data_IF_114775070980
#
_entry.id   IF_114775070980
#
_cell.length_a   1.000
_cell.length_b   1.000
_cell.length_c   1.000
_cell.angle_alpha   90.00
_cell.angle_beta   90.00
_cell.angle_gamma   90.00
#
_symmetry.space_group_name_H-M   'P 1'
#
loop_
_entity.id
_entity.type
_entity.pdbx_description
1 polymer ?
#
# COMPACT_ATOMS: atom_id res chain seq x y z
N UNK A 1 -2.35 10.50 -16.83
CA UNK A 1 -2.22 11.23 -16.08
C UNK A 1 -3.23 10.87 -14.90
N UNK A 2 -4.91 10.72 -15.47
CA UNK A 2 -5.48 9.89 -13.89
C UNK A 2 -4.94 8.35 -14.33
N UNK A 3 -3.59 7.77 -14.16
CA UNK A 3 -3.36 6.69 -14.45
C UNK A 3 -2.13 7.04 -13.16
N UNK A 4 -1.73 7.56 -13.59
CA UNK A 4 0.08 7.55 -12.85
C UNK A 4 0.05 8.18 -11.38
N UNK A 5 -0.65 8.64 -10.57
CA UNK A 5 -1.18 8.46 -9.68
C UNK A 5 -2.10 7.63 -8.94
N UNK A 6 -3.13 7.53 -10.21
CA UNK A 6 -3.25 6.14 -10.04
C UNK A 6 -2.45 5.02 -9.57
N UNK A 7 -1.36 5.49 -10.10
CA UNK A 7 -0.60 3.96 -10.13
C UNK A 7 0.03 4.16 -8.82
N UNK A 8 0.38 5.32 -8.23
CA UNK A 8 0.77 5.17 -6.51
C UNK A 8 -0.26 4.71 -5.86
N UNK A 9 -1.25 5.26 -5.84
CA UNK A 9 -2.65 4.42 -5.83
C UNK A 9 -3.43 3.12 -5.72
N UNK A 10 -3.05 3.03 -7.35
CA UNK A 10 -3.28 1.23 -7.80
C UNK A 10 -1.66 0.90 -7.75
N UNK A 11 -1.30 1.32 -6.50
CA UNK A 11 0.16 0.48 -5.70
C UNK A 11 -0.80 -0.17 -5.27
N UNK A 12 -1.40 -0.16 -4.03
CA UNK A 12 -2.94 -0.42 -3.34
C UNK A 12 -3.87 -1.15 -4.19
N UNK A 13 -4.31 -0.06 -5.14
CA UNK A 13 -5.63 -1.02 -5.96
C UNK A 13 -4.79 -1.36 -7.89
N UNK A 14 -3.38 -1.85 -7.51
CA UNK A 14 -3.36 -3.05 -8.97
C UNK A 14 -4.15 -3.73 -9.43
N UNK A 15 -4.94 -4.31 -8.17
CA UNK A 15 -6.11 -5.36 -8.40
C UNK A 15 -7.01 -4.66 -9.78
N UNK A 16 -6.97 -3.37 -10.14
CA UNK A 16 -7.67 -2.49 -10.96
C UNK A 16 -7.22 -2.78 -12.48
N UNK A 17 -6.39 -3.22 -12.83
CA UNK A 17 -5.94 -3.02 -14.14
C UNK A 17 -6.27 -4.26 -15.15
N UNK A 18 -6.50 -5.24 -14.46
CA UNK A 18 -6.72 -6.65 -14.80
C UNK A 18 -8.07 -6.98 -15.60
N UNK A 19 -9.37 -6.01 -14.18
CA UNK A 19 -10.50 -6.63 -14.64
C UNK A 19 -11.48 -5.62 -15.35
N UNK A 20 -10.37 -4.37 -15.71
CA UNK A 20 -10.94 -3.64 -16.67
C UNK A 20 -10.41 -3.63 -18.44
N UNK A 21 -9.29 -4.77 -18.46
CA UNK A 21 -9.47 -4.89 -19.66
C UNK A 21 -9.94 -5.81 -20.52
N UNK A 22 -10.63 -5.73 -21.38
CA UNK A 22 -11.40 -6.58 -22.34
C UNK A 22 -11.18 -7.66 -22.92
N UNK A 23 -9.63 -7.95 -22.85
CA UNK A 23 -8.66 -8.75 -23.60
C UNK A 23 -8.15 -10.21 -23.05
N UNK A 24 -8.91 -10.47 -21.68
CA UNK A 24 -8.51 -11.51 -21.31
C UNK A 24 -9.65 -12.92 -21.27
N UNK A 25 -9.91 -13.89 -22.46
CA UNK A 25 -10.77 -14.56 -22.79
C UNK A 25 -10.19 -15.76 -22.73
N UNK A 26 -9.01 -16.77 -21.39
CA UNK A 26 -8.85 -17.56 -21.18
C UNK A 26 -9.30 -18.11 -20.16
N UNK A 27 -10.36 -19.18 -20.14
CA UNK A 27 -11.03 -19.68 -18.73
C UNK A 27 -9.66 -20.91 -17.60
N UNK A 28 -8.90 -20.68 -18.32
CA UNK A 28 -7.85 -21.43 -17.55
C UNK A 28 -7.12 -20.76 -16.40
N UNK A 29 -7.32 -19.17 -16.76
CA UNK A 29 -6.23 -18.10 -15.67
C UNK A 29 -7.44 -17.58 -14.75
N UNK A 30 -8.40 -17.64 -15.43
CA UNK A 30 -9.63 -17.66 -14.43
C UNK A 30 -10.15 -18.53 -12.79
N UNK A 31 -9.76 -19.77 -13.54
CA UNK A 31 -9.30 -20.89 -12.33
C UNK A 31 -8.33 -20.72 -11.17
N UNK A 32 -7.08 -20.28 -11.51
CA UNK A 32 -5.97 -19.98 -10.90
C UNK A 32 -6.28 -18.40 -9.93
N UNK A 33 -6.92 -18.11 -10.33
CA UNK A 33 -7.56 -16.19 -10.14
C UNK A 33 -8.76 -16.70 -9.12
N UNK A 34 -9.42 -17.65 -9.22
CA UNK A 34 -10.58 -18.05 -8.03
C UNK A 34 -9.71 -18.59 -7.16
N UNK A 35 -8.96 -19.84 -6.93
CA UNK A 35 -8.22 -20.37 -5.92
C UNK A 35 -7.26 -19.33 -4.95
N UNK A 36 -6.27 -18.57 -5.55
CA UNK A 36 -5.80 -17.53 -5.13
C UNK A 36 -6.65 -16.60 -3.96
N UNK A 37 -8.19 -16.24 -4.81
CA UNK A 37 -8.62 -15.05 -4.27
C UNK A 37 -9.64 -16.00 -3.06
N UNK A 38 -10.11 -17.33 -2.94
CA UNK A 38 -10.40 -17.98 -2.16
C UNK A 38 -9.56 -18.07 -0.92
N UNK A 39 -8.38 -18.38 -0.77
CA UNK A 39 -7.55 -18.89 -0.42
C UNK A 39 -7.07 -17.25 0.64
N UNK A 40 -7.22 -16.79 0.21
CA UNK A 40 -6.50 -15.04 0.61
C UNK A 40 -7.98 -14.62 1.77
N UNK A 41 -9.27 -14.88 0.99
CA UNK A 41 -10.53 -14.88 1.77
C UNK A 41 -10.74 -15.73 2.90
N UNK A 42 -10.08 -16.88 2.81
CA UNK A 42 -10.11 -17.74 3.84
C UNK A 42 -9.63 -17.27 5.28
N UNK A 43 -8.02 -16.90 4.97
CA UNK A 43 -6.94 -16.29 5.80
C UNK A 43 -7.29 -15.15 6.54
N UNK A 44 -8.02 -14.20 5.57
CA UNK A 44 -8.42 -13.27 6.38
C UNK A 44 -9.47 -13.26 7.48
N UNK A 45 -10.20 -14.21 7.07
CA UNK A 45 -11.61 -14.39 8.29
C UNK A 45 -11.09 -15.24 9.79
N UNK A 46 -9.95 -16.17 9.64
CA UNK A 46 -9.43 -16.70 10.74
C UNK A 46 -8.80 -15.52 11.77
N UNK A 47 -8.59 -14.51 11.20
CA UNK A 47 -7.93 -14.21 12.22
C UNK A 47 -8.01 -13.05 13.57
N UNK A 48 -7.38 -13.61 14.44
CA UNK A 48 -7.23 -13.30 15.90
C UNK A 48 -5.75 -13.22 17.09
N UNK A 49 -5.83 -13.58 18.29
CA UNK A 49 -4.49 -12.63 18.61
C UNK A 49 -3.28 -13.56 18.00
N UNK A 50 -3.45 -14.54 17.32
CA UNK A 50 -1.82 -15.34 16.48
C UNK A 50 -1.79 -14.50 15.08
N UNK A 51 -2.18 -13.47 15.17
CA UNK A 51 -2.21 -12.82 13.71
C UNK A 51 -0.63 -12.76 12.97
N UNK A 52 -0.03 -12.72 13.82
CA UNK A 52 1.64 -12.27 13.17
C UNK A 52 2.22 -13.85 12.64
N UNK A 53 2.53 -14.27 13.35
CA UNK A 53 3.01 -15.88 13.19
C UNK A 53 2.05 -16.73 12.26
N UNK A 54 0.64 -16.24 12.34
CA UNK A 54 -0.15 -16.56 11.16
C UNK A 54 0.02 -16.29 9.94
N UNK A 55 0.20 -14.55 9.60
CA UNK A 55 0.75 -13.82 8.77
C UNK A 55 1.68 -14.51 8.11
N UNK A 56 2.69 -14.88 8.83
CA UNK A 56 4.19 -14.95 8.46
C UNK A 56 3.98 -16.53 7.42
N UNK A 57 3.19 -17.21 8.41
CA UNK A 57 2.96 -18.46 7.38
C UNK A 57 1.91 -18.48 5.73
N UNK A 58 0.86 -17.22 6.40
CA UNK A 58 -0.02 -17.42 4.98
C UNK A 58 0.84 -16.42 3.77
N UNK A 59 1.60 -15.71 4.05
CA UNK A 59 2.68 -15.45 3.19
C UNK A 59 3.28 -16.03 2.24
N UNK A 60 4.12 -17.23 3.15
CA UNK A 60 5.03 -18.43 2.74
C UNK A 60 4.24 -19.31 2.41
N UNK A 61 2.98 -19.81 2.41
CA UNK A 61 1.99 -20.50 1.89
C UNK A 61 1.56 -20.08 0.29
N UNK A 62 0.95 -18.96 0.73
CA UNK A 62 1.19 -17.23 -1.15
C UNK A 62 1.76 -17.70 -1.83
N UNK A 63 2.96 -17.80 -1.24
CA UNK A 63 4.50 -17.24 -2.19
C UNK A 63 4.44 -18.63 -2.76
N UNK A 64 4.70 -19.88 -2.11
CA UNK A 64 4.91 -20.85 -2.48
C UNK A 64 4.17 -21.53 -3.57
N UNK A 65 2.29 -20.87 -3.23
CA UNK A 65 1.51 -20.80 -4.09
C UNK A 65 1.69 -20.04 -5.92
N UNK A 66 2.33 -19.20 -5.74
CA UNK A 66 2.30 -18.30 -6.48
C UNK A 66 3.91 -18.85 -7.14
N UNK A 67 4.37 -18.99 -6.50
CA UNK A 67 6.12 -19.50 -7.04
C UNK A 67 5.73 -21.07 -7.90
N UNK A 68 5.22 -21.64 -7.36
CA UNK A 68 4.93 -23.12 -7.95
C UNK A 68 3.76 -23.05 -9.17
N UNK A 69 3.05 -21.81 -9.05
CA UNK A 69 2.14 -21.78 -10.40
C UNK A 69 2.55 -21.04 -11.78
N UNK A 70 3.81 -20.30 -11.30
CA UNK A 70 4.78 -19.83 -12.50
C UNK A 70 5.99 -19.93 -12.64
N UNK A 71 5.54 -20.60 -13.73
CA UNK A 71 7.17 -21.49 -14.40
C UNK A 71 8.42 -20.01 -14.85
N UNK A 72 8.18 -18.97 -14.80
CA UNK A 72 9.12 -18.13 -15.01
C UNK A 72 9.94 -17.55 -14.20
N UNK A 73 10.91 -18.17 -13.61
CA UNK A 73 12.08 -17.76 -12.49
C UNK A 73 12.24 -16.39 -12.61
N UNK A 74 11.94 -15.35 -13.21
CA UNK A 74 12.19 -13.93 -13.23
C UNK A 74 11.21 -13.51 -11.85
N UNK A 75 9.99 -13.40 -12.18
CA UNK A 75 8.78 -13.24 -11.47
C UNK A 75 9.07 -13.94 -10.30
N UNK A 76 9.31 -15.12 -9.99
CA UNK A 76 9.80 -15.41 -8.50
C UNK A 76 10.71 -14.52 -8.03
N UNK A 77 12.09 -13.63 -8.98
CA UNK A 77 12.67 -13.04 -7.58
C UNK A 77 12.34 -11.79 -7.46
N UNK A 78 11.31 -11.00 -8.77
CA UNK A 78 10.90 -10.03 -8.57
C UNK A 78 10.19 -9.95 -7.15
N UNK A 79 8.92 -11.25 -6.61
CA UNK A 79 8.40 -11.19 -5.67
C UNK A 79 9.06 -11.67 -4.13
N UNK A 80 9.98 -12.27 -4.31
CA UNK A 80 10.97 -12.46 -3.60
C UNK A 80 11.64 -10.98 -2.85
N UNK A 81 12.10 -10.75 -3.87
CA UNK A 81 13.10 -8.87 -3.58
C UNK A 81 11.56 -7.98 -3.20
N UNK A 82 10.49 -8.20 -3.62
CA UNK A 82 9.61 -7.33 -2.51
C UNK A 82 8.73 -7.36 -1.74
N UNK A 83 8.73 -9.09 -1.52
CA UNK A 83 8.61 -9.77 -0.21
C UNK A 83 9.53 -9.32 0.81
N UNK A 84 11.09 -9.48 0.82
CA UNK A 84 12.24 -8.71 1.35
C UNK A 84 11.86 -7.49 1.78
N UNK A 85 12.00 -6.73 0.73
CA UNK A 85 11.52 -5.29 0.87
C UNK A 85 10.56 -4.58 2.13
N UNK A 86 9.41 -5.34 2.04
CA UNK A 86 8.27 -5.16 2.89
C UNK A 86 8.67 -5.66 4.23
N UNK A 87 9.27 -6.94 4.23
CA UNK A 87 9.82 -7.30 5.72
C UNK A 87 10.40 -6.05 6.71
N UNK A 88 11.63 -6.00 5.85
CA UNK A 88 12.74 -4.96 6.04
C UNK A 88 11.82 -3.42 6.63
N UNK A 89 11.08 -2.99 5.78
CA UNK A 89 10.31 -1.66 6.11
C UNK A 89 9.37 -2.36 6.99
N UNK A 90 8.83 -3.56 7.59
CA UNK A 90 7.65 -3.97 8.41
C UNK A 90 8.92 -3.48 10.02
N UNK A 91 10.37 -4.20 10.04
CA UNK A 91 11.09 -4.15 11.20
C UNK A 91 11.26 -3.11 11.40
N UNK A 92 12.10 -1.63 10.45
CA UNK A 92 12.13 -0.21 10.76
C UNK A 92 11.31 0.16 11.47
N UNK A 93 10.05 -0.21 11.17
CA UNK A 93 9.05 0.73 11.39
C UNK A 93 8.25 0.34 13.12
N UNK A 94 8.61 -1.34 13.27
CA UNK A 94 8.67 -1.83 14.75
C UNK A 94 9.34 -1.36 15.31
N UNK A 95 11.11 -1.14 14.91
CA UNK A 95 12.21 -0.21 15.30
C UNK A 95 11.88 0.76 16.17
N UNK A 96 11.51 1.77 15.32
CA UNK A 96 10.93 3.16 15.59
C UNK A 96 9.75 3.21 16.35
N UNK A 97 8.54 2.69 16.43
CA UNK A 97 7.61 2.37 17.23
C UNK A 97 8.54 2.23 18.78
N UNK A 98 9.40 1.06 19.01
CA UNK A 98 10.12 0.89 20.16
C UNK A 98 10.70 1.89 21.03
N UNK A 99 11.97 2.21 19.62
CA UNK A 99 12.40 3.87 20.39
C UNK A 99 11.32 4.87 20.58
N UNK A 100 10.10 5.20 20.16
CA UNK A 100 8.98 5.65 20.69
C UNK A 100 9.07 5.77 22.17
N UNK A 101 8.35 4.03 22.04
CA UNK A 101 8.03 4.09 23.47
C UNK A 101 8.80 3.87 24.43
N UNK A 102 10.04 3.59 24.03
CA UNK A 102 10.91 2.89 25.67
C UNK A 102 11.76 4.85 25.77
N UNK A 103 11.29 5.67 25.21
CA UNK A 103 11.62 6.91 25.79
C UNK A 103 10.89 7.55 26.66
N UNK A 104 9.56 7.21 27.29
CA UNK A 104 8.46 7.43 28.26
C UNK A 104 7.87 8.71 27.00
N UNK A 105 8.15 9.05 25.91
CA UNK A 105 8.21 10.45 25.26
C UNK A 105 6.75 10.27 24.83
N UNK A 106 5.52 10.77 25.55
CA UNK A 106 4.80 11.42 24.83
C UNK A 106 3.80 10.53 24.75
N UNK A 107 2.28 10.21 24.90
CA UNK A 107 1.37 9.66 24.01
C UNK A 107 1.00 10.64 23.19
N UNK A 108 1.38 10.15 21.81
CA UNK A 108 1.73 10.70 20.54
C UNK A 108 0.01 10.16 20.53
N UNK A 109 -1.05 11.57 20.58
CA UNK A 109 -2.36 11.16 19.67
C UNK A 109 -2.39 10.71 18.69
N UNK A 110 -1.93 9.52 18.49
CA UNK A 110 -2.48 8.69 17.09
C UNK A 110 -3.11 9.38 15.71
N UNK A 111 -4.32 9.75 16.73
CA UNK A 111 -5.65 10.32 15.76
C UNK A 111 -4.95 11.39 15.46
N UNK A 112 -4.60 12.43 16.35
CA UNK A 112 -4.03 13.54 15.91
C UNK A 112 -2.98 13.38 14.71
N UNK A 113 -2.32 12.62 14.92
CA UNK A 113 -1.08 12.66 13.67
C UNK A 113 -1.35 12.43 12.95
N UNK A 114 -2.42 11.33 12.44
CA UNK A 114 -3.17 10.49 11.13
C UNK A 114 -3.79 11.32 10.43
N UNK A 115 -4.65 12.12 11.09
CA UNK A 115 -5.51 13.38 10.33
C UNK A 115 -4.57 14.47 10.04
N UNK A 116 -3.78 14.55 10.87
CA UNK A 116 -3.01 15.81 10.00
C UNK A 116 -1.78 15.33 8.99
N UNK A 117 -0.95 14.35 8.85
CA UNK A 117 -0.51 13.49 7.75
C UNK A 117 -1.53 13.26 6.62
N UNK A 118 -2.77 12.79 7.29
CA UNK A 118 -3.67 12.83 5.64
C UNK A 118 -4.61 14.15 5.14
N UNK A 119 -4.19 14.88 5.65
CA UNK A 119 -4.21 16.29 5.13
C UNK A 119 -3.00 16.46 4.31
N UNK A 120 -2.10 16.19 4.73
CA UNK A 120 -0.81 16.77 4.27
C UNK A 120 -0.53 15.55 3.09
N UNK A 121 -0.91 14.32 3.23
CA UNK A 121 -0.94 13.51 2.14
C UNK A 121 -2.14 13.91 1.14
N UNK A 122 -2.76 14.32 0.97
CA UNK A 122 -3.83 14.85 0.28
C UNK A 122 -3.33 16.11 -0.74
N UNK A 123 -2.62 17.34 0.38
CA UNK A 123 -2.18 18.33 -0.72
C UNK A 123 -0.68 17.27 -1.60
N UNK A 124 -0.10 16.91 -0.87
CA UNK A 124 0.70 16.09 -1.61
C UNK A 124 0.60 15.82 -2.48
N UNK A 125 -0.75 15.04 -2.75
CA UNK A 125 -1.36 14.43 -3.89
C UNK A 125 -1.73 14.91 -5.26
N UNK A 126 -2.38 16.49 -4.57
CA UNK A 126 -2.53 16.97 -5.42
C UNK A 126 -1.44 18.03 -6.26
N UNK A 127 -0.50 18.21 -5.78
CA UNK A 127 1.00 18.68 -6.21
C UNK A 127 1.23 18.20 -7.40
N UNK A 128 1.54 16.07 -6.27
CA UNK A 128 2.16 15.54 -7.46
C UNK A 128 0.63 15.43 -8.90
N UNK A 129 -0.36 15.02 -8.90
CA UNK A 129 -0.99 15.60 -9.83
C UNK A 129 -0.77 16.34 -11.01
N UNK A 130 -0.48 17.97 -10.38
CA UNK A 130 -0.16 19.22 -11.11
C UNK A 130 0.85 19.21 -11.95
N UNK A 131 2.17 18.98 -10.96
CA UNK A 131 3.59 18.82 -11.46
C UNK A 131 3.94 17.72 -12.43
N UNK A 132 2.90 16.83 -12.06
CA UNK A 132 3.00 15.41 -13.48
C UNK A 132 2.01 15.58 -14.30
N UNK A 133 1.71 16.53 -14.78
CA UNK A 133 1.22 17.25 -15.57
C UNK A 133 1.04 16.22 -17.56
N UNK A 134 2.04 16.06 -17.38
CA UNK A 134 2.86 15.45 -19.01
C UNK A 134 2.38 14.13 -19.37
N UNK A 135 1.86 14.04 -20.82
CA UNK A 135 1.71 12.41 -20.88
C UNK A 135 2.45 11.71 -20.63
N UNK A 136 2.93 10.60 -20.48
CA UNK A 136 3.89 9.73 -20.45
C UNK A 136 4.54 9.23 -21.39
N UNK A 137 5.95 9.17 -21.68
CA UNK A 137 7.05 9.01 -22.51
C UNK A 137 6.01 7.24 -22.97
N UNK A 138 6.45 7.06 -24.35
CA UNK A 138 5.92 6.16 -24.93
C UNK A 138 6.98 4.65 -24.44
N UNK A 139 8.16 5.16 -24.73
CA UNK A 139 9.37 4.13 -24.08
C UNK A 139 9.19 3.89 -22.40
N UNK A 140 9.35 2.67 -22.46
CA UNK A 140 9.36 1.77 -20.94
C UNK A 140 10.32 2.55 -19.98
N UNK A 141 11.69 2.63 -20.23
CA UNK A 141 12.73 3.05 -19.32
C UNK A 141 12.47 4.37 -19.16
N UNK A 142 12.10 5.23 -20.08
CA UNK A 142 12.00 6.53 -19.66
C UNK A 142 10.93 7.05 -19.01
N UNK A 143 9.51 5.87 -18.99
CA UNK A 143 8.76 6.07 -18.50
C UNK A 143 9.00 5.56 -16.87
N UNK A 144 9.59 4.41 -16.40
CA UNK A 144 10.13 4.29 -15.10
C UNK A 144 11.12 5.57 -14.50
N UNK A 145 11.97 5.84 -15.16
CA UNK A 145 12.89 7.19 -14.95
C UNK A 145 11.82 7.95 -14.04
N UNK A 146 11.13 8.53 -14.97
CA UNK A 146 9.88 9.56 -14.68
C UNK A 146 9.37 8.90 -13.23
N UNK A 147 8.70 8.08 -13.43
CA UNK A 147 7.90 7.25 -12.05
C UNK A 147 8.90 7.34 -10.96
N UNK A 148 10.44 7.00 -10.91
CA UNK A 148 11.12 7.01 -9.77
C UNK A 148 11.57 8.71 -9.37
N UNK A 149 12.05 9.12 -9.95
CA UNK A 149 11.85 10.73 -9.70
C UNK A 149 10.51 11.20 -9.05
N UNK A 150 9.37 11.00 -9.88
CA UNK A 150 8.37 11.45 -9.26
C UNK A 150 8.01 10.59 -7.29
N UNK A 151 8.54 9.75 -7.77
CA UNK A 151 8.58 8.46 -6.13
C UNK A 151 9.53 9.24 -5.28
N UNK A 152 10.87 10.01 -5.62
CA UNK A 152 11.83 10.22 -4.94
C UNK A 152 10.93 11.53 -4.53
N UNK A 153 10.31 12.63 -5.30
CA UNK A 153 9.72 13.75 -5.18
C UNK A 153 8.80 13.59 -4.07
N UNK A 154 7.58 12.67 -4.16
CA UNK A 154 6.67 12.77 -3.14
C UNK A 154 7.30 12.02 -1.68
N UNK A 155 8.45 10.96 -1.78
CA UNK A 155 8.76 10.85 -0.11
C UNK A 155 9.29 11.68 -0.16
N UNK A 156 10.36 12.86 -0.35
CA UNK A 156 11.01 14.01 0.01
C UNK A 156 9.61 14.99 0.64
N UNK A 157 8.26 14.95 -0.33
CA UNK A 157 7.16 15.96 0.39
C UNK A 157 6.45 15.48 1.75
N UNK A 158 6.67 14.00 1.67
CA UNK A 158 5.85 13.16 3.20
C UNK A 158 7.27 12.96 4.19
N UNK A 159 8.36 13.38 4.04
CA UNK A 159 9.69 13.60 4.60
C UNK A 159 8.75 14.87 5.84
N UNK A 160 9.03 15.95 4.89
CA UNK A 160 8.83 17.18 5.77
C UNK A 160 7.29 17.09 6.25
N UNK A 161 6.16 16.48 5.34
CA UNK A 161 4.81 16.76 6.41
C UNK A 161 5.10 15.86 7.63
N UNK A 162 5.88 14.88 8.07
CA UNK A 162 6.18 13.50 8.75
C UNK A 162 6.94 14.54 9.79
N UNK A 163 8.16 15.20 9.21
CA UNK A 163 8.75 15.87 9.62
C UNK A 163 8.47 16.82 10.85
N UNK A 164 7.34 17.51 10.52
CA UNK A 164 6.86 18.92 10.64
C UNK A 164 5.69 18.49 11.08
N UNK A 165 5.35 17.64 11.38
CA UNK A 165 4.13 16.74 12.55
C UNK A 165 4.80 16.18 13.75
N UNK A 166 5.83 15.46 13.24
CA UNK A 166 6.79 15.56 14.39
C UNK A 166 7.27 16.26 15.88
N UNK A 167 8.40 17.45 14.61
CA UNK A 167 8.85 18.57 15.12
C UNK A 167 7.42 19.21 16.12
N UNK A 168 6.07 19.29 15.49
CA UNK A 168 4.80 19.83 16.28
C UNK A 168 4.56 19.02 17.29
N UNK A 169 5.13 17.56 17.84
CA UNK A 169 5.06 16.95 18.78
C UNK A 169 5.91 17.21 19.82
N UNK A 170 7.05 18.20 19.95
CA UNK A 170 8.23 18.35 20.56
C UNK A 170 9.07 17.13 20.98
N UNK A 171 9.38 16.38 19.47
CA UNK A 171 10.81 15.51 18.45
C UNK A 171 11.65 16.99 18.15
N UNK A 172 12.68 16.59 18.29
CA UNK A 172 13.62 16.94 17.65
C UNK A 172 13.98 16.89 16.00
N UNK A 173 13.65 18.07 15.08
CA UNK A 173 13.77 17.68 13.54
C UNK A 173 14.84 16.67 12.96
N UNK A 174 15.81 16.75 13.87
CA UNK A 174 17.11 16.25 13.32
C UNK A 174 16.75 14.41 13.45
N UNK A 175 16.06 14.31 14.92
CA UNK A 175 15.87 13.18 15.44
C UNK A 175 14.82 12.59 14.49
N UNK A 176 13.77 13.27 14.13
CA UNK A 176 12.64 12.85 13.16
C UNK A 176 13.24 12.48 11.26
N UNK A 177 13.75 13.42 11.45
CA UNK A 177 14.54 13.06 10.00
C UNK A 177 15.20 11.72 10.07
N UNK A 178 16.20 11.48 10.66
CA UNK A 178 17.15 10.29 11.09
C UNK A 178 16.36 9.22 11.01
N UNK A 179 14.48 9.55 12.24
CA UNK A 179 13.72 8.23 11.57
C UNK A 179 13.34 7.80 10.17
N UNK A 180 13.07 8.90 9.67
CA UNK A 180 12.76 8.54 8.33
C UNK A 180 13.44 8.06 6.96
N UNK A 181 14.74 8.56 6.93
CA UNK A 181 15.50 8.03 7.02
C UNK A 181 15.97 6.50 6.56
N UNK A 182 15.63 6.19 7.76
CA UNK A 182 15.69 4.71 7.95
C UNK A 182 14.44 4.19 6.93
N UNK A 183 13.55 4.40 6.71
CA UNK A 183 12.34 4.13 6.15
C UNK A 183 12.17 4.25 4.49
N UNK A 184 12.65 5.40 4.58
CA UNK A 184 12.14 6.46 3.14
C UNK A 184 13.19 5.05 1.63
N UNK A 185 14.21 4.22 2.09
CA UNK A 185 14.71 3.64 0.88
C UNK A 185 13.70 2.73 0.71
N UNK A 186 13.53 1.73 2.05
CA UNK A 186 12.20 0.28 1.85
C UNK A 186 10.92 0.97 0.94
N UNK A 187 10.44 2.65 1.42
CA UNK A 187 9.22 2.22 0.68
C UNK A 187 9.60 3.02 -0.84
N UNK A 188 10.34 3.09 -0.96
CA UNK A 188 11.56 3.66 -2.67
C UNK A 188 11.32 2.39 -3.17
N UNK A 189 11.75 1.39 -2.41
CA UNK A 189 11.80 0.46 -3.85
C UNK A 189 10.55 -0.85 -3.32
N UNK A 190 10.14 -0.89 -2.40
CA UNK A 190 8.32 -1.29 -2.46
C UNK A 190 7.76 -0.47 -3.50
N UNK A 191 7.81 0.46 -3.68
CA UNK A 191 7.19 0.96 -4.57
C UNK A 191 7.05 1.31 -6.19
N UNK A 192 8.88 0.79 -6.46
CA UNK A 192 9.35 0.95 -7.83
C UNK A 192 8.91 -0.67 -8.03
N UNK A 193 9.20 -1.53 -7.37
CA UNK A 193 8.98 -3.34 -7.74
C UNK A 193 7.76 -3.60 -8.19
N UNK A 194 7.04 -2.47 -7.27
CA UNK A 194 5.15 -3.20 -7.77
C UNK A 194 4.79 -2.24 -8.45
N UNK A 195 5.89 -1.10 -9.02
CA UNK A 195 5.07 -0.39 -10.35
C UNK A 195 5.46 -1.11 -11.40
N UNK A 196 6.80 -2.15 -11.51
CA UNK A 196 7.61 -2.88 -12.58
C UNK A 196 6.77 -3.83 -12.31
N UNK A 197 6.00 -4.63 -11.47
CA UNK A 197 5.32 -5.67 -11.09
C UNK A 197 3.99 -5.14 -12.03
N UNK A 198 3.36 -4.08 -12.26
CA UNK A 198 2.19 -3.88 -12.46
C UNK A 198 2.30 -3.73 -13.98
N UNK A 199 3.24 -3.18 -14.56
CA UNK A 199 3.34 -3.00 -15.78
C UNK A 199 3.75 -4.38 -16.89
N UNK A 200 4.38 -5.15 -15.70
CA UNK A 200 4.58 -6.77 -16.54
C UNK A 200 3.33 -7.64 -16.48
N UNK A 201 3.42 -7.86 -14.87
CA UNK A 201 2.04 -8.77 -14.36
C UNK A 201 1.03 -8.21 -13.57
N UNK A 202 0.22 -7.40 -14.09
CA UNK A 202 -0.53 -6.60 -13.42
C UNK A 202 -2.04 -7.87 -13.08
N UNK A 203 -1.92 -9.06 -13.17
CA UNK A 203 -2.54 -10.14 -12.63
C UNK A 203 -1.82 -10.45 -11.12
N UNK A 204 -0.62 -10.42 -10.95
CA UNK A 204 0.25 -11.23 -9.92
C UNK A 204 -0.26 -9.98 -8.96
N UNK A 205 -0.10 -8.85 -9.36
CA UNK A 205 -0.07 -7.32 -8.65
C UNK A 205 -1.29 -7.49 -7.55
N UNK A 206 -2.18 -7.90 -7.84
CA UNK A 206 -3.65 -8.25 -7.17
C UNK A 206 -2.84 -9.06 -5.91
N UNK A 207 -2.01 -10.11 -6.42
CA UNK A 207 -2.07 -11.11 -5.08
C UNK A 207 -0.95 -10.39 -4.07
N UNK A 208 -0.14 -9.55 -4.58
CA UNK A 208 0.93 -9.86 -4.44
C UNK A 208 0.67 -8.23 -3.49
N UNK A 209 0.09 -7.43 -3.38
CA UNK A 209 -0.69 -6.00 -2.68
C UNK A 209 -1.65 -6.63 -1.21
N UNK A 210 -2.35 -7.79 -1.72
CA UNK A 210 -3.50 -8.51 -1.02
C UNK A 210 -2.54 -9.63 0.19
N UNK A 211 -1.18 -9.77 -0.26
CA UNK A 211 -0.58 -10.35 0.28
C UNK A 211 0.07 -9.70 1.52
N UNK A 212 0.94 -8.54 0.53
CA UNK A 212 1.57 -7.53 1.61
C UNK A 212 0.67 -6.88 2.58
N UNK A 213 -0.48 -6.59 2.28
CA UNK A 213 -1.56 -5.88 3.21
C UNK A 213 -1.68 -6.64 4.34
N UNK A 214 -1.84 -8.04 4.03
CA UNK A 214 -2.14 -9.28 5.01
C UNK A 214 -0.44 -9.29 6.10
N UNK A 215 0.45 -8.95 5.15
CA UNK A 215 2.06 -9.13 6.26
C UNK A 215 1.69 -7.72 7.21
N UNK A 216 1.26 -6.86 7.03
CA UNK A 216 1.31 -5.55 7.39
C UNK A 216 0.47 -5.60 8.47
N UNK A 217 -1.10 -6.35 8.00
CA UNK A 217 -2.46 -6.17 8.93
C UNK A 217 -1.80 -6.53 10.64
N UNK A 218 -1.45 -7.44 11.03
CA UNK A 218 -1.30 -7.57 12.25
C UNK A 218 -0.78 -6.70 13.63
N UNK A 219 -0.14 -5.91 13.02
CA UNK A 219 0.51 -4.66 13.69
C UNK A 219 -1.21 -3.43 13.55
N UNK A 220 -2.17 -3.81 13.95
CA UNK A 220 -3.13 -2.93 13.70
C UNK A 220 -3.03 -1.37 14.48
N UNK A 221 -2.13 -1.31 15.01
CA UNK A 221 -2.05 0.00 14.99
C UNK A 221 -1.08 0.67 14.24
N UNK A 222 -0.41 -0.06 13.31
CA UNK A 222 0.18 0.60 12.18
C UNK A 222 -1.17 1.06 11.16
N UNK A 223 -1.82 -0.07 10.79
CA UNK A 223 -2.39 -0.27 9.62
C UNK A 223 -3.81 0.53 9.92
N UNK A 224 -4.15 1.34 11.18
CA UNK A 224 -5.42 2.05 11.54
C UNK A 224 -4.44 3.39 10.76
N UNK A 225 -3.46 4.29 11.66
CA UNK A 225 -2.73 5.25 10.64
C UNK A 225 -3.15 5.16 9.68
N UNK A 226 -2.34 4.14 8.67
CA UNK A 226 -2.57 4.32 7.16
C UNK A 226 -3.83 4.04 6.38
N UNK A 227 -4.75 3.70 7.40
CA UNK A 227 -6.22 3.08 6.51
C UNK A 227 -6.95 5.13 6.49
N UNK A 228 -6.60 5.53 8.24
CA UNK A 228 -7.26 6.90 7.97
C UNK A 228 -6.25 7.89 7.23
N UNK A 229 -5.13 8.03 6.91
CA UNK A 229 -3.98 8.54 5.77
C UNK A 229 -5.56 8.66 5.15
N UNK A 230 -5.51 6.97 4.30
CA UNK A 230 -6.15 7.24 3.08
C UNK A 230 -7.65 7.94 3.02
N UNK A 231 -7.82 7.86 4.18
CA UNK A 231 -9.36 8.67 4.44
C UNK A 231 -10.35 7.47 4.61
N UNK A 232 -10.46 6.17 5.30
CA UNK A 232 -11.08 5.10 5.50
C UNK A 232 -11.95 5.43 6.64
N UNK A 233 -12.87 6.08 7.04
CA UNK A 233 -13.79 6.33 7.99
C UNK A 233 -14.79 4.92 8.59
N UNK A 234 -15.03 5.27 9.76
CA UNK A 234 -16.20 3.98 10.41
C UNK A 234 -17.79 4.21 9.58
N UNK A 235 -17.82 4.88 8.71
CA UNK A 235 -18.82 4.53 7.19
C UNK A 235 -18.30 4.24 6.12
N UNK A 236 -16.84 4.12 5.86
CA UNK A 236 -16.46 4.12 4.60
C UNK A 236 -15.84 5.14 4.04
N UNK A 237 -15.14 5.63 2.97
CA UNK A 237 -14.53 7.04 2.51
C UNK A 237 -14.91 8.11 3.21
N UNK A 238 -14.25 8.82 3.55
CA UNK A 238 -14.16 10.09 3.51
C UNK A 238 -14.27 11.16 2.32
N UNK A 239 -15.77 11.55 2.01
CA UNK A 239 -15.40 12.88 0.88
C UNK A 239 -14.22 13.71 0.98
N UNK A 240 -13.87 13.39 -0.29
CA UNK A 240 -12.52 14.38 -0.53
C UNK A 240 -11.36 13.45 -0.29
N UNK A 241 -11.44 12.71 0.47
CA UNK A 241 -10.15 11.79 0.50
C UNK A 241 -10.03 10.72 -0.39
N UNK A 242 -8.64 10.77 -0.49
CA UNK A 242 -7.49 9.71 -1.73
C UNK A 242 -8.49 8.45 -2.02
N UNK A 243 -9.62 7.33 -0.54
CA UNK A 243 -10.00 6.18 -1.07
C UNK A 243 -11.71 7.04 -1.68
N UNK A 244 -12.20 8.18 -1.07
CA UNK A 244 -13.41 8.38 -1.82
C UNK A 244 -13.41 8.95 -3.55
N UNK A 245 -11.97 9.51 -3.64
CA UNK A 245 -11.40 9.44 -5.19
C UNK A 245 -11.10 8.00 -5.90
N UNK A 246 -10.88 7.10 -5.41
CA UNK A 246 -10.66 5.76 -5.57
C UNK A 246 -12.05 4.94 -5.79
N UNK A 247 -12.86 5.21 -5.24
CA UNK A 247 -13.80 5.17 -5.04
C UNK A 247 -14.81 5.49 -6.55
N UNK A 248 -14.44 6.71 -6.71
CA UNK A 248 -15.60 7.29 -7.52
C UNK A 248 -14.78 6.45 -8.82
N UNK A 249 -13.25 6.87 -8.88
CA UNK A 249 -12.46 7.02 -9.99
C UNK A 249 -12.83 5.01 -11.02
N UNK A 250 -12.61 4.12 -9.59
CA UNK A 250 -12.62 2.48 -9.94
C UNK A 250 -13.92 1.87 -9.89
N UNK A 251 -14.74 2.26 -9.53
CA UNK A 251 -15.91 2.27 -9.26
C UNK A 251 -17.65 3.10 -9.33
N UNK A 252 -17.46 3.41 -10.40
CA UNK A 252 -18.78 4.83 -10.73
C UNK A 252 -19.39 4.53 -9.90
N UNK A 253 -20.53 3.30 -10.69
CA UNK A 253 -21.66 2.74 -10.35
C UNK A 253 -21.69 2.33 -8.81
N UNK A 254 -20.98 1.16 -8.55
CA UNK A 254 -21.12 0.50 -7.17
C UNK A 254 -20.15 -0.16 -7.12
N UNK A 255 -19.77 -0.62 -5.82
CA UNK A 255 -18.32 -1.49 -5.31
C UNK A 255 -18.79 -2.87 -5.18
N UNK A 256 -18.06 -4.24 -6.44
CA UNK A 256 -18.68 -4.93 -6.22
C UNK A 256 -18.33 -5.87 -4.87
N UNK A 257 -19.61 -6.75 -4.39
CA UNK A 257 -18.91 -7.52 -3.12
C UNK A 257 -17.79 -8.26 -3.21
N UNK A 258 -16.99 -8.56 -2.28
CA UNK A 258 -15.53 -9.47 -2.14
C UNK A 258 -14.64 -8.57 -3.10
N UNK A 259 -15.10 -7.61 -4.15
CA UNK A 259 -13.89 -6.50 -4.37
C UNK A 259 -12.64 -6.25 -3.57
N UNK A 260 -11.12 -6.13 -4.01
CA UNK A 260 -10.27 -5.79 -2.89
C UNK A 260 -10.92 -4.51 -2.78
N UNK A 261 -11.27 -3.23 -3.15
CA UNK A 261 -12.03 -1.96 -2.47
C UNK A 261 -13.35 -2.37 -1.47
N UNK A 262 -14.06 -3.30 -1.57
CA UNK A 262 -15.22 -3.70 -0.77
C UNK A 262 -14.11 -4.34 0.70
N UNK A 263 -13.11 -5.22 0.69
CA UNK A 263 -12.30 -5.64 1.48
C UNK A 263 -11.30 -4.67 2.33
N UNK A 264 -11.05 -3.88 1.73
CA UNK A 264 -9.94 -2.59 2.28
C UNK A 264 -10.78 -1.74 2.91
N UNK A 265 -12.05 -1.23 2.39
CA UNK A 265 -13.53 -1.04 2.92
C UNK A 265 -13.68 -1.18 4.28
N UNK A 266 -14.25 -2.58 4.40
CA UNK A 266 -14.72 -3.26 5.23
C UNK A 266 -13.41 -3.20 6.65
N UNK A 267 -11.98 -3.69 5.95
CA UNK A 267 -10.74 -3.65 7.10
C UNK A 267 -11.06 -1.82 7.76
N UNK A 268 -10.91 -0.80 7.13
CA UNK A 268 -10.74 0.48 7.42
C UNK A 268 -12.20 1.24 8.27
N UNK A 269 -13.23 0.64 8.03
CA UNK A 269 -14.29 0.33 8.83
C UNK A 269 -14.60 -0.23 10.09
N UNK A 270 -13.67 -1.44 9.91
CA UNK A 270 -13.67 -2.13 11.05
C UNK A 270 -12.78 -1.41 12.35
N UNK A 271 -11.36 -1.10 11.48
CA UNK A 271 -10.54 -0.47 12.73
C UNK A 271 -10.28 0.72 12.86
N UNK A 272 -11.58 1.79 12.47
CA UNK A 272 -12.12 3.28 12.41
C UNK A 272 -12.63 3.23 13.76
N UNK A 273 -13.36 1.79 14.08
CA UNK A 273 -14.44 1.35 15.29
C UNK A 273 -13.42 1.26 16.21
N UNK A 274 -12.18 1.02 17.06
CA UNK A 274 -11.48 0.43 17.38
C UNK A 274 -10.59 2.25 18.39
#
# INVERSE_FOLDING_TARGET
MRHALAYLFALLASTVYVCATPTIKDESRCSALGTISSFVQNKINLWGEHAVKDAEKAVSDTFHTVSSAVENSELVKEIAEFTNAVQAMAKSVSEMHNIANSRGAITIDLDHVSSALSLKVDEIIQQLVTEFSEPHPEDKSERYKMVEQAVVLALDKVEHAVVTIYVGLGIPESEAREMFAHVQPHIKHVVLVLYKLTEEHPLIVVTVVATVITIILPEGFFLRPIMQIFGWGTKGPVKGSAAAWMQRAFFPASIPKGSWFSQLQKVGMGLAKL
#
